data_IF_527622739011
#
_entry.id   IF_527622739011
#
_cell.length_a   1.000
_cell.length_b   1.000
_cell.length_c   1.000
_cell.angle_alpha   90.00
_cell.angle_beta   90.00
_cell.angle_gamma   90.00
#
_symmetry.space_group_name_H-M   'P 1'
#
loop_
_entity.id
_entity.type
_entity.pdbx_description
1 polymer ?
#
# COMPACT_ATOMS: atom_id res chain seq x y z
N UNK A 1 13.87 58.53 -8.30
CA UNK A 1 13.24 57.68 -7.98
C UNK A 1 14.45 56.12 -8.79
N UNK A 2 14.76 55.93 -7.64
CA UNK A 2 15.64 54.29 -8.43
C UNK A 2 15.66 53.17 -8.69
N UNK A 3 16.37 53.22 -10.36
CA UNK A 3 16.09 51.95 -10.57
C UNK A 3 15.85 50.52 -10.12
N UNK A 4 16.81 50.27 -8.89
CA UNK A 4 17.38 49.13 -8.17
C UNK A 4 16.05 48.78 -7.26
N UNK A 5 14.73 49.74 -7.65
CA UNK A 5 13.57 49.06 -6.26
C UNK A 5 12.38 48.66 -7.55
N UNK A 6 12.68 48.73 -8.87
CA UNK A 6 11.93 48.07 -10.06
C UNK A 6 12.04 46.67 -10.19
N UNK A 7 13.44 46.55 -10.27
CA UNK A 7 14.17 44.77 -10.56
C UNK A 7 13.68 44.10 -9.17
N UNK A 8 13.98 44.34 -8.02
CA UNK A 8 13.58 43.48 -6.63
C UNK A 8 11.96 43.37 -6.52
N UNK A 9 10.99 44.33 -7.04
CA UNK A 9 9.53 44.27 -7.17
C UNK A 9 9.21 43.05 -8.37
N UNK A 10 10.41 43.01 -9.72
CA UNK A 10 9.52 42.12 -10.71
C UNK A 10 10.34 40.72 -10.22
N UNK A 11 11.10 40.75 -9.40
CA UNK A 11 12.08 39.57 -9.35
C UNK A 11 10.92 38.77 -8.24
N UNK A 12 10.30 39.59 -7.29
CA UNK A 12 9.33 38.97 -6.25
C UNK A 12 7.98 38.71 -7.13
N UNK A 13 7.62 39.03 -8.14
CA UNK A 13 6.58 39.64 -8.40
C UNK A 13 6.93 37.61 -9.75
N UNK A 14 8.15 37.60 -9.94
CA UNK A 14 8.33 36.59 -10.78
C UNK A 14 8.50 35.05 -9.79
N UNK A 15 8.74 34.94 -8.83
CA UNK A 15 8.85 34.22 -7.59
C UNK A 15 7.43 33.43 -7.26
N UNK A 16 6.72 34.89 -6.77
CA UNK A 16 5.34 34.33 -6.26
C UNK A 16 4.63 34.34 -7.99
N UNK A 17 4.97 34.04 -9.04
CA UNK A 17 3.81 33.41 -9.88
C UNK A 17 4.67 31.87 -10.37
N UNK A 18 6.04 31.64 -9.77
CA UNK A 18 6.35 30.33 -10.16
C UNK A 18 5.64 29.45 -8.98
N UNK A 19 5.58 30.14 -7.63
CA UNK A 19 5.23 29.49 -6.40
C UNK A 19 3.61 29.30 -6.95
N UNK A 20 2.70 30.33 -7.59
CA UNK A 20 1.26 30.02 -7.47
C UNK A 20 1.32 29.04 -8.82
N UNK A 21 2.00 28.83 -9.62
CA UNK A 21 1.63 27.93 -10.56
C UNK A 21 2.23 26.50 -10.44
N UNK A 22 3.43 26.86 -9.43
CA UNK A 22 3.37 25.08 -8.91
C UNK A 22 2.35 24.81 -7.80
N UNK A 23 1.50 25.77 -6.92
CA UNK A 23 0.71 25.53 -6.33
C UNK A 23 -0.51 25.18 -7.20
N UNK A 24 -0.68 25.48 -8.09
CA UNK A 24 -1.62 25.70 -9.21
C UNK A 24 -1.72 23.92 -9.54
N UNK A 25 -0.23 23.61 -10.35
CA UNK A 25 0.03 22.36 -10.46
C UNK A 25 -0.10 21.35 -9.74
N UNK A 26 0.30 21.85 -8.79
CA UNK A 26 0.25 20.82 -7.56
C UNK A 26 -1.31 20.36 -7.35
N UNK A 27 -2.18 21.07 -7.08
CA UNK A 27 -3.86 21.11 -7.18
C UNK A 27 -4.83 21.07 -8.57
N UNK A 28 -3.64 20.82 -9.40
CA UNK A 28 -4.88 20.93 -10.89
C UNK A 28 -4.64 18.74 -10.76
N UNK A 29 -3.24 18.69 -10.10
CA UNK A 29 -2.89 17.19 -10.26
C UNK A 29 -3.19 16.26 -8.90
N UNK A 30 -3.52 16.72 -7.94
CA UNK A 30 -4.50 16.10 -7.05
C UNK A 30 -5.60 16.77 -6.66
N UNK A 31 -6.83 15.61 -7.14
CA UNK A 31 -8.02 15.95 -6.74
C UNK A 31 -7.98 15.64 -4.95
N UNK A 32 -8.49 17.15 -4.33
CA UNK A 32 -8.32 17.60 -2.69
C UNK A 32 -9.48 16.49 -2.47
N UNK A 33 -10.70 15.77 -2.92
CA UNK A 33 -10.89 15.58 -2.70
C UNK A 33 -10.80 13.53 -3.26
N UNK A 34 -10.24 13.12 -3.33
CA UNK A 34 -9.91 11.70 -3.71
C UNK A 34 -10.05 10.71 -2.65
N UNK A 35 -11.19 10.15 -2.65
CA UNK A 35 -11.79 9.00 -1.64
C UNK A 35 -11.36 8.20 -2.30
N UNK A 36 -10.60 7.21 -1.45
CA UNK A 36 -9.87 5.76 -1.58
C UNK A 36 -11.40 4.99 -0.43
N UNK A 37 -12.05 4.17 -1.57
CA UNK A 37 -12.29 2.84 -0.80
C UNK A 37 -11.52 1.79 -0.85
N UNK A 38 -11.09 1.60 0.49
CA UNK A 38 -10.45 0.59 1.11
C UNK A 38 -10.65 -1.08 0.49
N UNK A 39 -11.73 -0.96 0.09
CA UNK A 39 -12.47 -2.91 -0.71
C UNK A 39 -11.73 -2.65 -2.27
N UNK A 40 -11.95 -1.25 -2.87
CA UNK A 40 -11.29 -1.12 -4.10
C UNK A 40 -10.00 -1.92 -4.57
N UNK A 41 -9.99 -2.69 -5.06
CA UNK A 41 -8.59 -3.54 -5.82
C UNK A 41 -8.02 -2.18 -6.17
N UNK A 42 -7.97 -1.34 -7.03
CA UNK A 42 -6.98 0.08 -7.28
C UNK A 42 -6.47 0.63 -6.19
N UNK A 43 -6.85 0.66 -5.27
CA UNK A 43 -6.55 1.80 -4.11
C UNK A 43 -5.49 1.45 -3.65
N UNK A 44 -4.46 2.26 -3.19
CA UNK A 44 -3.00 1.96 -2.44
C UNK A 44 -3.31 1.78 -0.79
N UNK A 45 -4.41 1.37 -0.18
CA UNK A 45 -4.98 1.12 1.02
C UNK A 45 -5.63 -0.43 0.83
N UNK A 46 -5.93 -0.82 -0.04
CA UNK A 46 -6.78 -2.22 -0.72
C UNK A 46 -5.61 -3.24 -0.18
N UNK A 47 -5.65 -4.02 0.36
CA UNK A 47 -5.05 -5.42 0.66
C UNK A 47 -4.73 -6.01 -0.54
N UNK A 48 -5.95 -6.01 -1.37
CA UNK A 48 -5.91 -7.38 -2.51
C UNK A 48 -4.68 -6.33 -3.80
N UNK A 49 -4.39 -5.33 -3.67
CA UNK A 49 -3.43 -4.22 -4.36
C UNK A 49 -2.42 -4.88 -4.92
N UNK A 50 -1.69 -4.76 -5.89
CA UNK A 50 -0.38 -4.85 -6.28
C UNK A 50 0.58 -4.30 -5.91
N UNK A 51 1.28 -5.35 -5.12
CA UNK A 51 2.33 -4.66 -4.47
C UNK A 51 3.53 -6.08 -4.17
N UNK A 52 4.76 -5.23 -3.95
CA UNK A 52 5.69 -6.57 -3.97
C UNK A 52 6.33 -6.30 -2.15
N UNK A 53 5.93 -7.38 -1.57
CA UNK A 53 6.75 -7.67 -0.26
C UNK A 53 7.60 -8.74 -0.61
N UNK A 54 8.38 -8.21 0.48
CA UNK A 54 9.29 -9.86 0.71
C UNK A 54 9.48 -9.77 2.15
N UNK A 55 9.83 -10.70 2.66
CA UNK A 55 9.31 -10.85 4.38
C UNK A 55 10.58 -12.95 3.98
N UNK A 56 11.39 -12.66 4.65
CA UNK A 56 12.61 -14.27 4.80
C UNK A 56 12.59 -14.75 3.46
N UNK A 57 13.08 -13.72 2.62
CA UNK A 57 13.26 -13.89 0.81
C UNK A 57 12.34 -14.68 0.34
N UNK A 58 11.10 -14.63 1.32
CA UNK A 58 10.06 -14.92 0.09
C UNK A 58 9.28 -13.66 -0.76
N UNK A 59 8.83 -13.46 -2.10
CA UNK A 59 8.28 -12.88 -2.49
C UNK A 59 6.53 -12.65 -2.62
N UNK A 60 5.46 -11.71 -2.17
CA UNK A 60 4.36 -11.98 -2.11
C UNK A 60 4.37 -10.52 -3.28
N UNK A 61 2.77 -10.60 -3.53
CA UNK A 61 2.42 -9.81 -4.85
C UNK A 61 1.06 -8.87 -4.35
N UNK A 62 0.86 -8.82 -2.93
CA UNK A 62 -0.16 -8.30 -2.49
C UNK A 62 -0.03 -8.55 -0.62
N UNK A 63 -0.59 -7.54 -0.22
CA UNK A 63 -0.85 -7.93 1.36
C UNK A 63 -1.49 -9.31 1.62
N UNK A 64 -3.02 -8.54 0.75
CA UNK A 64 -3.55 -10.22 1.01
C UNK A 64 -2.85 -11.96 1.10
N UNK A 65 -1.96 -11.85 -0.22
CA UNK A 65 -1.15 -13.10 -0.36
C UNK A 65 0.02 -13.21 0.76
N UNK A 66 0.24 -12.56 1.50
CA UNK A 66 0.99 -13.14 3.04
C UNK A 66 0.51 -12.82 3.95
N UNK A 67 -0.62 -11.83 4.28
CA UNK A 67 -1.62 -12.37 5.30
C UNK A 67 -2.02 -14.01 5.22
N UNK A 68 -2.64 -14.13 4.32
CA UNK A 68 -3.20 -15.46 4.26
C UNK A 68 -2.11 -16.63 3.94
N UNK A 69 -0.54 -16.40 3.36
CA UNK A 69 0.13 -17.50 3.53
C UNK A 69 0.51 -17.42 5.17
N UNK A 70 0.85 -16.57 5.90
CA UNK A 70 0.46 -16.10 7.91
C UNK A 70 0.08 -16.75 7.99
N UNK A 71 -1.44 -16.42 8.11
CA UNK A 71 -2.59 -17.77 8.39
C UNK A 71 -2.41 -18.56 8.35
N UNK A 72 -1.81 -19.28 7.04
CA UNK A 72 -1.84 -21.04 7.08
C UNK A 72 -0.62 -21.52 8.13
N UNK A 73 0.25 -20.82 8.06
CA UNK A 73 1.68 -20.83 9.21
C UNK A 73 1.04 -20.84 10.65
N UNK A 74 0.40 -19.84 10.49
CA UNK A 74 -0.41 -20.12 12.22
C UNK A 74 -0.98 -21.67 12.64
N UNK A 75 -1.25 -22.24 11.59
CA UNK A 75 -2.16 -23.25 11.45
C UNK A 75 -1.32 -24.76 11.55
N UNK A 76 -0.16 -24.43 11.08
CA UNK A 76 1.01 -25.51 10.73
C UNK A 76 0.71 -26.09 9.39
N UNK A 77 -0.17 -25.46 8.51
CA UNK A 77 -0.91 -25.85 6.81
C UNK A 77 0.66 -25.10 5.74
N UNK A 78 1.55 -25.86 6.15
CA UNK A 78 2.75 -25.37 5.49
C UNK A 78 2.31 -25.95 3.64
N UNK A 79 1.73 -27.06 3.68
CA UNK A 79 1.25 -27.43 2.37
C UNK A 79 0.06 -26.00 1.44
N UNK A 80 -0.83 -25.54 2.42
CA UNK A 80 -1.19 -24.36 2.13
C UNK A 80 -0.65 -23.25 2.13
N UNK A 81 0.36 -22.60 2.82
CA UNK A 81 1.32 -22.28 2.74
C UNK A 81 1.77 -21.78 1.60
N UNK A 82 2.11 -22.88 0.64
CA UNK A 82 3.06 -23.02 -0.33
C UNK A 82 2.41 -22.55 -1.45
N UNK A 83 1.49 -23.52 -1.33
CA UNK A 83 0.05 -22.94 -2.49
C UNK A 83 -0.54 -22.00 -2.73
N UNK A 84 -0.67 -20.69 -1.62
CA UNK A 84 -0.63 -19.49 -1.35
C UNK A 84 0.43 -18.65 -2.14
N UNK A 85 1.36 -18.95 -1.75
CA UNK A 85 2.62 -18.28 -2.14
C UNK A 85 2.49 -18.41 -3.62
N UNK A 86 2.26 -19.47 -4.22
CA UNK A 86 1.89 -19.91 -5.60
C UNK A 86 0.28 -19.01 -6.41
N UNK A 87 0.10 -18.60 -5.53
CA UNK A 87 -1.37 -18.09 -6.02
C UNK A 87 -0.88 -16.60 -6.53
N UNK A 88 -1.44 -16.38 -7.62
CA UNK A 88 -1.10 -15.29 -8.89
C UNK A 88 -2.00 -14.50 -8.75
N UNK A 89 -3.09 -15.08 -8.57
CA UNK A 89 -4.74 -14.34 -8.50
C UNK A 89 -5.11 -14.05 -6.95
N UNK A 90 -5.94 -12.55 -6.90
CA UNK A 90 -6.31 -12.85 -5.70
C UNK A 90 -7.41 -13.14 -5.50
N UNK A 91 -8.14 -13.96 -6.37
CA UNK A 91 -9.33 -14.85 -6.27
C UNK A 91 -8.66 -16.52 -6.09
N UNK A 92 -7.58 -16.80 -6.91
CA UNK A 92 -7.07 -18.06 -5.92
C UNK A 92 -6.72 -18.19 -4.90
N UNK A 93 -6.07 -17.17 -4.36
CA UNK A 93 -5.53 -16.84 -2.83
C UNK A 93 -6.68 -16.91 -1.93
N UNK A 94 -7.91 -16.03 -1.86
CA UNK A 94 -8.83 -16.10 -1.14
C UNK A 94 -9.13 -17.28 -1.37
N UNK A 95 -9.60 -18.32 -2.17
CA UNK A 95 -9.85 -19.19 -2.20
C UNK A 95 -9.06 -20.56 -1.11
N UNK A 96 -7.86 -20.03 -1.65
CA UNK A 96 -6.72 -21.59 -0.70
C UNK A 96 -6.85 -21.00 0.66
N UNK A 97 -6.96 -19.60 1.17
CA UNK A 97 -7.64 -18.72 2.85
C UNK A 97 -8.39 -19.70 3.24
N UNK A 98 -9.49 -20.00 2.60
CA UNK A 98 -10.76 -20.58 2.78
C UNK A 98 -10.34 -22.20 3.06
N UNK A 99 -9.82 -22.79 2.85
CA UNK A 99 -9.04 -24.47 2.96
C UNK A 99 -7.98 -24.72 3.52
N UNK A 100 -7.35 -23.39 4.29
CA UNK A 100 -6.14 -23.56 5.54
C UNK A 100 -7.34 -24.37 6.37
N UNK A 101 -6.55 -26.00 6.81
CA UNK A 101 -6.92 -26.60 7.77
C UNK A 101 -6.37 -25.71 9.46
N UNK A 102 -7.11 -26.73 10.33
CA UNK A 102 -7.17 -26.62 11.73
C UNK A 102 -7.53 -25.28 11.97
N UNK A 103 -8.28 -24.31 11.21
CA UNK A 103 -8.32 -22.64 11.23
C UNK A 103 -9.31 -22.77 12.75
N UNK A 104 -8.84 -21.98 13.63
CA UNK A 104 -9.39 -21.73 15.15
C UNK A 104 -9.59 -20.06 15.08
N UNK A 105 -10.50 -19.96 15.40
CA UNK A 105 -10.77 -17.78 15.74
C UNK A 105 -10.17 -17.82 16.73
N UNK A 106 -10.23 -18.04 17.77
CA UNK A 106 -9.10 -17.50 19.13
C UNK A 106 -8.01 -17.71 18.35
N UNK A 107 -6.70 -18.46 18.21
CA UNK A 107 -5.80 -18.47 17.94
C UNK A 107 -5.58 -17.46 16.78
N UNK A 108 -6.35 -17.41 15.98
CA UNK A 108 -6.45 -16.27 14.78
C UNK A 108 -6.75 -14.96 15.45
N UNK A 109 -7.60 -14.77 16.21
CA UNK A 109 -7.30 -13.41 16.31
C UNK A 109 -6.63 -12.80 17.82
N UNK A 110 -5.82 -14.00 18.37
CA UNK A 110 -4.38 -13.34 18.90
C UNK A 110 -3.17 -12.99 17.47
N UNK A 111 -3.89 -13.69 16.64
CA UNK A 111 -2.13 -13.56 15.91
C UNK A 111 -2.69 -12.59 14.73
N UNK A 112 -4.14 -12.06 14.23
CA UNK A 112 -3.86 -11.41 13.34
C UNK A 112 -3.06 -9.77 12.98
N UNK A 113 -3.73 -9.44 14.15
CA UNK A 113 -2.91 -7.91 14.16
C UNK A 113 -2.23 -7.69 13.83
N UNK A 114 -1.15 -8.80 14.60
CA UNK A 114 0.68 -8.91 14.20
C UNK A 114 0.55 -8.77 12.72
N UNK A 115 -0.15 -9.79 12.21
CA UNK A 115 0.46 -10.08 10.81
C UNK A 115 -0.66 -9.21 9.89
N UNK A 116 -1.13 -8.94 10.22
CA UNK A 116 -2.02 -7.41 9.50
C UNK A 116 -0.91 -5.98 9.50
N UNK A 117 0.05 -5.83 10.88
CA UNK A 117 0.36 -4.13 10.40
C UNK A 117 1.79 -4.94 9.95
N UNK A 118 2.61 -5.94 9.90
CA UNK A 118 3.35 -6.49 9.47
C UNK A 118 3.03 -6.53 7.98
N UNK A 119 2.34 -7.09 7.14
CA UNK A 119 1.91 -6.61 6.00
C UNK A 119 1.91 -5.04 5.65
N UNK A 120 1.40 -4.10 6.07
CA UNK A 120 1.11 -2.66 6.16
C UNK A 120 2.23 -2.03 6.42
N UNK A 121 3.12 -2.40 6.94
CA UNK A 121 4.41 -2.19 6.82
C UNK A 121 5.36 -2.32 6.43
N UNK A 122 5.19 -3.77 5.44
CA UNK A 122 6.15 -4.29 4.23
C UNK A 122 5.64 -3.57 3.26
N UNK A 123 4.34 -3.36 3.18
CA UNK A 123 3.78 -2.66 1.20
C UNK A 123 4.10 -1.11 1.66
N UNK A 124 3.58 -0.81 2.74
CA UNK A 124 3.68 1.02 2.66
C UNK A 124 5.95 1.09 2.31
N UNK A 125 6.12 0.71 3.53
CA UNK A 125 7.76 0.75 3.80
C UNK A 125 9.36 0.16 2.34
N UNK A 126 8.22 -0.97 1.58
CA UNK A 126 8.95 -1.61 0.49
C UNK A 126 8.43 -0.92 -0.84
N UNK A 127 7.68 -0.31 -0.98
CA UNK A 127 6.94 0.28 -2.00
C UNK A 127 6.80 2.08 -2.12
N UNK A 128 7.53 2.69 -2.31
CA UNK A 128 7.64 4.36 -1.76
C UNK A 128 6.84 5.16 -3.30
N UNK A 129 6.16 4.19 -3.66
CA UNK A 129 5.05 4.73 -4.61
C UNK A 129 3.85 4.45 -4.28
N UNK A 130 3.31 4.00 -3.53
CA UNK A 130 2.16 3.37 -2.63
C UNK A 130 2.25 4.67 -1.25
N UNK A 131 3.13 5.47 -0.82
CA UNK A 131 3.22 6.37 0.33
C UNK A 131 2.35 7.84 -0.01
#
# INVERSE_FOLDING_TARGET
MNSNDKQSKSALTQVETELMDRVHSYFSNHDPERFYFVYATETPFSNVHPCSITDRNLKFHSSEQYMTCQKARVFNDENMARKILRAETPGKCKALGRAVKNFDQQIWHENRTRIVSDAACFKFTQNEQLK
#
